data_IF_147371820045
#
_entry.id   IF_147371820045
#
_cell.length_a   1.000
_cell.length_b   1.000
_cell.length_c   1.000
_cell.angle_alpha   90.00
_cell.angle_beta   90.00
_cell.angle_gamma   90.00
#
_symmetry.space_group_name_H-M   'P 1'
#
loop_
_entity.id
_entity.type
_entity.pdbx_description
1 polymer ?
#
# COMPACT_ATOMS: atom_id res chain seq x y z
N UNK A 1 -0.07 11.45 2.14
CA UNK A 1 1.28 12.07 2.27
C UNK A 1 1.25 13.30 1.22
N UNK A 2 1.87 14.75 1.93
CA UNK A 2 2.00 15.58 0.87
C UNK A 2 3.00 15.30 -0.08
N UNK A 3 2.86 15.34 -1.29
CA UNK A 3 3.32 15.27 -2.44
C UNK A 3 4.63 16.61 -2.01
N UNK A 4 5.74 16.49 -2.25
CA UNK A 4 6.69 17.89 -2.71
C UNK A 4 5.82 18.66 -3.67
N UNK A 5 5.52 19.81 -3.66
CA UNK A 5 5.15 20.68 -4.82
C UNK A 5 6.45 20.98 -5.66
N UNK A 6 6.14 20.02 -6.69
CA UNK A 6 6.87 20.46 -8.08
C UNK A 6 6.68 22.02 -8.33
N UNK A 7 7.97 22.76 -8.63
CA UNK A 7 8.18 24.23 -8.69
C UNK A 7 7.05 24.42 -9.86
N UNK A 8 6.38 25.36 -9.53
CA UNK A 8 5.59 25.97 -11.07
C UNK A 8 4.01 25.38 -10.88
N UNK A 9 3.85 24.16 -9.84
CA UNK A 9 2.87 23.59 -9.74
C UNK A 9 1.66 24.46 -8.94
N UNK A 10 0.76 24.38 -9.48
CA UNK A 10 -0.31 25.27 -8.60
C UNK A 10 -0.53 25.07 -7.28
N UNK A 11 -0.47 25.62 -5.71
CA UNK A 11 -0.64 24.88 -4.79
C UNK A 11 -1.86 24.49 -4.63
N UNK A 12 -2.22 23.32 -3.95
CA UNK A 12 -2.85 22.21 -3.41
C UNK A 12 -3.70 23.10 -2.16
N UNK A 13 -3.73 24.04 -1.66
CA UNK A 13 -4.05 24.53 -0.43
C UNK A 13 -4.31 26.21 -0.67
N UNK A 14 -4.77 27.08 -0.47
CA UNK A 14 -6.49 26.41 -0.44
C UNK A 14 -7.13 26.10 -1.94
N UNK A 15 -7.69 24.97 -1.44
CA UNK A 15 -8.79 24.59 -2.55
C UNK A 15 -9.48 25.69 -3.33
N UNK A 16 -9.31 25.47 -5.22
CA UNK A 16 -9.78 26.26 -6.01
C UNK A 16 -10.47 25.34 -6.74
N UNK A 17 -12.01 25.81 -7.13
CA UNK A 17 -13.00 25.55 -8.10
C UNK A 17 -12.71 26.24 -9.67
N UNK A 18 -12.33 25.64 -10.62
CA UNK A 18 -12.26 25.70 -12.15
C UNK A 18 -13.21 25.48 -13.02
N UNK A 19 -13.52 26.53 -13.61
CA UNK A 19 -14.52 25.95 -15.25
C UNK A 19 -13.82 25.40 -15.95
N UNK A 20 -14.28 24.62 -16.47
CA UNK A 20 -13.30 23.79 -18.05
C UNK A 20 -14.58 23.27 -18.58
N UNK A 21 -14.31 23.07 -19.73
CA UNK A 21 -15.18 22.41 -21.15
C UNK A 21 -16.06 21.19 -20.62
N UNK A 22 -16.17 20.91 -19.65
CA UNK A 22 -16.89 19.61 -18.96
C UNK A 22 -17.39 19.80 -18.09
N UNK A 23 -17.43 21.25 -17.37
CA UNK A 23 -17.94 21.51 -15.87
C UNK A 23 -16.77 22.00 -15.36
N UNK A 24 -17.26 21.92 -13.74
CA UNK A 24 -16.16 22.23 -13.17
C UNK A 24 -15.51 21.43 -12.12
N UNK A 25 -14.00 21.42 -12.00
CA UNK A 25 -13.45 20.82 -10.99
C UNK A 25 -12.89 21.28 -9.91
N UNK A 26 -12.56 20.83 -8.73
CA UNK A 26 -12.08 21.02 -7.89
C UNK A 26 -10.57 20.77 -7.74
N UNK A 27 -9.91 21.67 -7.50
CA UNK A 27 -8.47 21.73 -7.06
C UNK A 27 -7.82 21.51 -5.96
N UNK A 28 -7.60 20.80 -4.99
CA UNK A 28 -7.23 20.72 -3.83
C UNK A 28 -6.57 19.34 -2.99
N UNK A 29 -5.67 19.59 -1.92
CA UNK A 29 -5.39 18.26 -1.87
C UNK A 29 -6.62 17.47 -0.85
N UNK A 30 -5.69 16.09 -1.65
CA UNK A 30 -7.19 14.63 -1.02
C UNK A 30 -8.28 14.71 -1.51
N UNK A 31 -8.70 15.71 -2.67
CA UNK A 31 -9.32 16.33 -3.37
C UNK A 31 -10.25 14.76 -4.13
N UNK A 32 -8.75 13.92 -5.20
CA UNK A 32 -9.06 13.17 -5.74
C UNK A 32 -9.05 12.00 -4.68
N UNK A 33 -8.19 11.99 -4.10
CA UNK A 33 -7.29 10.56 -3.15
C UNK A 33 -7.54 10.96 -1.96
N UNK A 34 -8.64 11.19 -0.76
CA UNK A 34 -9.71 10.68 -1.56
C UNK A 34 -11.16 11.18 -0.96
N UNK A 35 -11.19 12.27 -0.72
CA UNK A 35 -12.49 13.07 -0.11
C UNK A 35 -13.80 13.16 -1.71
N UNK A 36 -13.50 12.83 -2.73
CA UNK A 36 -14.30 12.56 -3.65
C UNK A 36 -15.31 11.53 -3.48
N UNK A 37 -14.21 10.38 -3.03
CA UNK A 37 -15.31 9.30 -2.37
C UNK A 37 -16.04 9.53 -1.33
N UNK A 38 -15.52 10.44 0.01
CA UNK A 38 -15.78 11.07 1.12
C UNK A 38 -17.52 11.33 0.55
N UNK A 39 -17.21 12.06 -0.47
CA UNK A 39 -18.41 13.09 -0.49
C UNK A 39 -19.35 12.30 -1.13
N UNK A 40 -19.29 11.45 -1.98
CA UNK A 40 -20.19 10.36 -2.64
C UNK A 40 -20.89 9.84 -1.44
N UNK A 41 -19.92 9.22 -0.36
CA UNK A 41 -20.55 8.24 0.83
C UNK A 41 -21.84 9.24 1.67
N UNK A 42 -21.13 10.19 2.08
CA UNK A 42 -21.92 11.35 2.56
C UNK A 42 -23.18 11.67 1.86
N UNK A 43 -23.33 11.84 0.89
CA UNK A 43 -24.73 12.39 -0.51
C UNK A 43 -25.57 10.80 -0.25
N UNK A 44 -24.84 9.72 -0.23
CA UNK A 44 -25.86 8.11 -0.45
C UNK A 44 -26.28 8.50 1.53
N UNK A 45 -25.59 8.35 2.29
CA UNK A 45 -25.91 8.25 3.56
C UNK A 45 -27.37 9.67 3.81
N UNK A 46 -27.38 10.58 3.22
CA UNK A 46 -28.15 11.82 3.15
C UNK A 46 -29.42 10.99 2.23
N UNK A 47 -29.38 10.98 1.31
CA UNK A 47 -30.25 10.78 0.17
C UNK A 47 -30.98 9.21 0.60
N UNK A 48 -30.43 8.14 0.40
CA UNK A 48 -30.97 6.69 0.55
C UNK A 48 -31.54 6.41 2.26
N UNK A 49 -32.65 6.06 1.93
CA UNK A 49 -33.81 5.99 3.33
C UNK A 49 -33.54 3.91 3.40
N UNK A 50 -34.40 3.58 4.33
CA UNK A 50 -34.57 2.50 4.29
C UNK A 50 -35.77 1.88 3.43
N UNK A 51 -36.44 3.18 3.02
CA UNK A 51 -37.23 2.67 1.31
C UNK A 51 -36.40 2.12 0.38
N UNK A 52 -35.85 2.74 0.34
CA UNK A 52 -34.95 2.78 -1.01
C UNK A 52 -33.93 1.86 -1.73
N UNK A 53 -33.58 1.18 -0.48
CA UNK A 53 -32.99 -0.18 -0.42
C UNK A 53 -33.19 -1.49 0.07
N UNK A 54 -32.67 -2.77 -0.10
CA UNK A 54 -33.70 -3.83 -0.20
C UNK A 54 -32.03 -4.43 1.28
N UNK A 55 -30.92 -3.18 1.25
CA UNK A 55 -29.81 -4.03 1.69
C UNK A 55 -29.53 -2.55 3.06
N UNK A 56 -29.15 -3.31 4.18
CA UNK A 56 -28.79 -2.67 5.45
C UNK A 56 -27.11 -2.31 4.80
N UNK A 57 -27.45 -0.58 5.17
CA UNK A 57 -26.01 -0.14 4.63
C UNK A 57 -25.47 0.19 5.89
N UNK A 58 -23.88 0.08 6.06
CA UNK A 58 -23.26 0.76 7.12
C UNK A 58 -21.65 1.73 6.43
N UNK A 59 -22.26 2.92 6.61
CA UNK A 59 -21.02 4.25 6.48
C UNK A 59 -20.11 4.32 7.93
N UNK A 60 -19.06 4.10 7.08
CA UNK A 60 -17.49 3.83 7.80
C UNK A 60 -17.16 4.93 7.53
N UNK A 61 -16.62 5.93 8.65
CA UNK A 61 -15.69 7.45 8.09
C UNK A 61 -14.50 7.07 9.56
N UNK A 62 -13.42 7.07 8.85
CA UNK A 62 -12.17 6.95 10.09
C UNK A 62 -11.15 7.53 9.30
N UNK A 63 -10.29 7.53 10.14
CA UNK A 63 -8.49 8.86 10.42
C UNK A 63 -7.64 7.79 10.29
N UNK A 64 -6.24 8.57 9.82
CA UNK A 64 -5.53 7.61 9.73
C UNK A 64 -5.24 6.40 9.11
N UNK A 65 -5.76 6.41 7.73
CA UNK A 65 -5.43 5.10 6.85
C UNK A 65 -3.66 5.33 6.08
N UNK A 66 -3.33 6.18 5.49
CA UNK A 66 -2.37 6.47 5.34
C UNK A 66 -0.95 6.66 5.86
N UNK A 67 -0.89 5.78 7.39
CA UNK A 67 -0.23 5.75 8.21
C UNK A 67 0.42 5.08 8.78
N UNK A 68 0.75 4.28 9.58
CA UNK A 68 1.61 2.90 9.89
C UNK A 68 0.41 2.28 10.59
N UNK A 69 0.24 0.81 10.53
CA UNK A 69 -0.78 0.12 10.61
C UNK A 69 -1.53 0.37 11.54
N UNK A 70 -0.94 0.38 12.89
CA UNK A 70 -0.86 0.41 14.14
C UNK A 70 -1.64 1.99 14.94
N UNK A 71 -1.38 2.47 13.87
CA UNK A 71 -2.36 3.96 14.03
C UNK A 71 -3.83 4.34 13.21
N UNK A 72 -3.81 2.71 12.47
CA UNK A 72 -5.26 2.65 11.37
C UNK A 72 -6.32 3.10 12.53
N UNK A 73 -7.19 4.17 11.75
CA UNK A 73 -8.64 3.92 12.55
C UNK A 73 -9.58 2.79 12.13
N UNK A 74 -9.49 2.52 10.94
CA UNK A 74 -10.20 1.35 10.80
C UNK A 74 -9.87 0.09 11.82
N UNK A 75 -8.27 -0.15 11.66
CA UNK A 75 -7.95 -1.06 12.59
C UNK A 75 -8.74 -0.90 13.81
N UNK A 76 -8.53 -0.12 14.72
CA UNK A 76 -8.81 0.86 15.73
C UNK A 76 -10.35 0.28 16.17
N UNK A 77 -11.19 0.57 15.00
CA UNK A 77 -12.91 0.70 14.99
C UNK A 77 -13.17 -0.72 14.86
N UNK A 78 -12.33 -1.69 14.24
CA UNK A 78 -12.34 -3.38 14.09
C UNK A 78 -11.99 -4.12 15.25
N UNK A 79 -11.04 -3.83 16.36
CA UNK A 79 -10.62 -4.18 17.43
C UNK A 79 -11.77 -3.93 18.36
N UNK A 80 -12.06 -2.61 18.61
CA UNK A 80 -13.09 -2.01 19.98
C UNK A 80 -14.69 -2.25 19.76
N UNK A 81 -14.94 -2.08 18.47
CA UNK A 81 -16.10 -1.99 17.89
C UNK A 81 -16.05 -3.03 16.49
N UNK A 82 -15.95 -4.42 16.52
CA UNK A 82 -15.92 -5.55 15.32
C UNK A 82 -17.59 -5.93 15.13
N UNK A 83 -18.26 -5.96 16.24
CA UNK A 83 -19.56 -6.68 16.01
C UNK A 83 -20.55 -5.55 14.71
N UNK A 84 -20.03 -3.93 14.64
CA UNK A 84 -20.83 -3.44 13.74
C UNK A 84 -20.29 -3.81 12.71
N UNK A 85 -19.14 -4.71 12.00
CA UNK A 85 -18.54 -4.41 10.77
C UNK A 85 -18.55 -6.15 10.13
N UNK A 86 -18.34 -6.87 11.06
CA UNK A 86 -17.85 -8.56 10.88
C UNK A 86 -19.49 -9.14 10.51
N UNK A 87 -20.64 -8.53 10.76
CA UNK A 87 -21.77 -9.07 9.87
C UNK A 87 -22.19 -8.47 8.62
N UNK A 88 -21.23 -8.09 8.08
CA UNK A 88 -21.21 -7.23 6.55
C UNK A 88 -21.05 -8.30 5.38
N UNK A 89 -21.92 -8.64 4.49
CA UNK A 89 -21.78 -9.54 3.36
C UNK A 89 -20.76 -8.85 2.39
N UNK A 90 -20.54 -7.99 2.35
CA UNK A 90 -19.57 -6.86 1.14
C UNK A 90 -19.01 -5.76 1.97
N UNK A 91 -18.48 -5.10 0.95
CA UNK A 91 -17.32 -3.97 1.65
C UNK A 91 -16.96 -2.98 0.38
N UNK A 92 -17.34 -1.88 0.39
CA UNK A 92 -16.54 -1.12 -1.15
C UNK A 92 -15.90 -0.18 -0.36
N UNK A 93 -14.65 -0.13 -0.60
CA UNK A 93 -13.52 1.16 -0.24
C UNK A 93 -13.64 2.44 -1.59
N UNK A 94 -14.10 3.76 -1.58
CA UNK A 94 -14.25 4.71 -2.47
C UNK A 94 -13.52 5.33 -2.76
N UNK A 95 -12.26 4.32 -2.88
CA UNK A 95 -10.82 4.86 -3.72
C UNK A 95 -10.45 5.50 -4.44
N UNK A 96 -9.99 6.36 -5.80
CA UNK A 96 -9.82 6.52 -6.76
C UNK A 96 -9.51 5.36 -7.79
N UNK A 97 -10.43 4.37 -8.25
CA UNK A 97 -10.41 4.06 -9.50
C UNK A 97 -9.92 3.79 -10.78
N UNK A 98 -10.43 5.24 -11.62
CA UNK A 98 -10.99 5.71 -12.49
C UNK A 98 -11.85 5.24 -13.08
N UNK A 99 -12.99 5.23 -12.00
CA UNK A 99 -14.40 4.51 -12.30
C UNK A 99 -14.85 3.36 -12.71
N UNK A 100 -13.47 2.41 -12.64
CA UNK A 100 -13.62 1.02 -12.84
C UNK A 100 -14.16 0.39 -11.20
N UNK A 101 -14.22 -0.77 -10.95
CA UNK A 101 -14.11 -1.49 -10.03
C UNK A 101 -12.37 -2.42 -9.56
N UNK A 102 -11.39 -2.16 -8.59
CA UNK A 102 -10.76 -2.57 -8.53
C UNK A 102 -10.38 -3.98 -7.61
N UNK A 103 -10.70 -5.04 -7.96
CA UNK A 103 -10.65 -6.36 -6.76
C UNK A 103 -9.64 -6.46 -6.04
N UNK A 104 -9.79 -6.84 -4.62
CA UNK A 104 -8.55 -7.41 -4.26
C UNK A 104 -7.77 -5.92 -3.75
N UNK A 105 -5.93 -6.53 -3.18
CA UNK A 105 -5.08 -5.89 -3.07
C UNK A 105 -3.86 -6.77 -3.45
N UNK A 106 -2.76 -5.65 -3.89
CA UNK A 106 -1.23 -6.66 -3.27
C UNK A 106 -1.09 -6.49 -1.86
N UNK A 107 -0.86 -7.28 -1.07
CA UNK A 107 -0.25 -7.17 0.07
C UNK A 107 1.18 -5.83 0.08
N UNK A 108 1.65 -5.58 1.00
CA UNK A 108 3.15 -4.94 1.15
C UNK A 108 3.65 -5.49 2.48
N UNK A 109 4.89 -5.13 2.03
CA UNK A 109 5.84 -5.48 3.10
C UNK A 109 7.21 -4.65 3.08
N UNK A 110 7.45 -3.71 4.27
CA UNK A 110 8.89 -3.22 4.30
C UNK A 110 9.84 -3.61 5.51
N UNK A 111 11.16 -3.59 5.21
CA UNK A 111 11.78 -4.54 5.60
C UNK A 111 13.12 -3.54 5.84
N UNK A 112 14.29 -3.72 6.95
CA UNK A 112 15.61 -3.59 6.37
C UNK A 112 16.63 -4.56 6.10
N UNK A 113 17.42 -4.11 5.27
CA UNK A 113 18.52 -5.41 4.97
C UNK A 113 19.94 -4.57 5.93
N UNK A 114 19.99 -5.41 6.75
CA UNK A 114 21.30 -4.53 7.76
C UNK A 114 22.52 -4.95 7.44
N UNK A 115 23.77 -4.23 7.44
CA UNK A 115 25.02 -4.92 7.56
C UNK A 115 25.82 -4.54 8.96
N UNK A 116 26.80 -5.48 9.19
CA UNK A 116 27.67 -4.65 10.10
C UNK A 116 29.32 -4.62 9.66
N UNK A 117 30.09 -4.04 10.00
CA UNK A 117 31.34 -4.12 9.67
C UNK A 117 31.92 -3.28 11.22
N UNK A 118 33.45 -2.70 10.82
CA UNK A 118 34.38 -2.52 11.59
C UNK A 118 35.12 -1.32 11.15
N UNK A 119 34.69 -0.22 11.96
CA UNK A 119 35.29 1.27 11.70
C UNK A 119 36.93 1.40 11.46
N UNK A 120 37.57 2.29 10.78
CA UNK A 120 38.80 2.43 10.76
C UNK A 120 38.87 3.49 9.76
N UNK A 121 40.15 4.27 9.94
CA UNK A 121 40.30 5.43 8.95
C UNK A 121 40.67 4.84 7.65
N UNK A 122 40.16 5.33 6.60
CA UNK A 122 40.35 4.98 4.84
C UNK A 122 41.31 5.00 4.60
N UNK A 123 42.64 5.51 5.26
CA UNK A 123 43.49 5.68 5.11
C UNK A 123 44.57 3.85 5.45
N UNK A 124 43.85 3.45 6.42
CA UNK A 124 44.35 2.03 7.00
C UNK A 124 42.94 0.91 6.96
N UNK A 125 42.23 1.12 5.31
CA UNK A 125 41.46 0.70 5.77
C UNK A 125 41.56 -0.85 5.55
N UNK A 126 42.71 -1.62 5.51
CA UNK A 126 42.77 -2.88 6.25
C UNK A 126 42.97 -3.14 7.91
N UNK A 127 42.60 -2.68 8.00
CA UNK A 127 41.91 -2.67 9.89
C UNK A 127 40.54 -2.53 9.70
N UNK A 128 39.80 -1.90 8.67
CA UNK A 128 37.98 -2.34 8.82
C UNK A 128 37.49 -3.22 7.99
N UNK A 129 36.49 -3.66 8.01
CA UNK A 129 35.43 -3.98 7.32
C UNK A 129 33.97 -2.98 6.73
N UNK A 130 34.12 -2.91 5.62
CA UNK A 130 32.93 -1.70 5.06
C UNK A 130 31.31 -2.63 5.22
N UNK A 131 30.55 -2.33 5.91
CA UNK A 131 29.81 -2.56 5.92
C UNK A 131 28.53 -1.92 4.79
N UNK A 132 29.15 -0.90 3.89
CA UNK A 132 27.96 -0.37 2.68
C UNK A 132 28.98 -1.44 1.83
N UNK A 133 29.82 -2.06 1.63
CA UNK A 133 30.53 -2.96 0.68
C UNK A 133 29.76 -4.46 0.95
N UNK A 134 29.59 -4.34 2.34
CA UNK A 134 28.45 -6.03 2.67
C UNK A 134 27.02 -5.83 1.93
N UNK A 135 26.90 -4.99 1.86
CA UNK A 135 25.41 -4.72 0.59
C UNK A 135 25.39 -5.19 -0.34
N UNK A 136 26.20 -4.77 -1.05
CA UNK A 136 26.30 -5.33 -2.99
C UNK A 136 25.54 -6.33 -3.04
N UNK A 137 25.89 -7.94 -2.56
CA UNK A 137 25.12 -9.39 -3.06
C UNK A 137 23.73 -8.91 -2.84
N UNK A 138 23.41 -8.21 -1.67
CA UNK A 138 21.99 -7.69 -1.21
C UNK A 138 21.33 -6.85 -2.49
N UNK A 139 21.80 -5.90 -2.91
CA UNK A 139 21.81 -4.77 -4.03
C UNK A 139 21.52 -5.22 -5.32
N UNK A 140 22.66 -6.63 -5.76
CA UNK A 140 22.80 -7.52 -7.05
C UNK A 140 21.64 -8.35 -7.24
N UNK A 141 21.09 -8.96 -5.90
CA UNK A 141 19.94 -9.74 -5.89
C UNK A 141 18.93 -9.13 -6.23
N UNK A 142 18.41 -7.47 -5.65
CA UNK A 142 17.63 -6.96 -6.44
C UNK A 142 17.57 -5.86 -7.87
N UNK A 143 18.93 -5.88 -8.19
CA UNK A 143 19.20 -5.86 -9.77
C UNK A 143 18.40 -6.84 -10.49
N UNK A 144 18.90 -8.12 -10.42
CA UNK A 144 18.79 -9.06 -11.20
C UNK A 144 16.85 -9.74 -10.87
N UNK A 145 16.30 -9.10 -9.92
CA UNK A 145 15.14 -9.60 -9.33
C UNK A 145 14.19 -9.73 -10.35
N UNK A 146 13.32 -10.21 -11.10
CA UNK A 146 12.34 -10.78 -11.74
C UNK A 146 11.43 -10.43 -11.39
N UNK A 147 10.28 -9.60 -11.31
CA UNK A 147 8.98 -9.73 -10.33
C UNK A 147 7.97 -10.29 -11.44
N UNK A 148 7.16 -10.84 -10.77
CA UNK A 148 6.33 -12.04 -11.28
C UNK A 148 4.75 -11.39 -11.44
N UNK A 149 4.25 -11.64 -12.87
CA UNK A 149 2.37 -11.46 -12.77
C UNK A 149 1.86 -12.48 -12.30
N UNK A 150 1.44 -12.45 -11.39
CA UNK A 150 0.41 -13.50 -11.33
C UNK A 150 -1.53 -13.32 -11.24
N UNK A 151 -1.74 -14.51 -11.97
CA UNK A 151 -3.30 -14.65 -11.95
C UNK A 151 -4.00 -14.97 -11.28
N UNK A 152 -5.33 -14.05 -10.50
CA UNK A 152 -5.68 -14.71 -9.13
C UNK A 152 -7.47 -14.13 -9.40
N UNK A 153 -8.04 -15.24 -9.84
CA UNK A 153 -9.40 -15.01 -9.97
C UNK A 153 -9.89 -13.85 -11.23
N UNK A 154 -8.80 -14.14 -12.12
CA UNK A 154 -8.80 -13.58 -13.80
C UNK A 154 -8.51 -12.48 -13.54
N UNK A 155 -7.61 -11.78 -12.54
CA UNK A 155 -6.83 -10.32 -12.30
C UNK A 155 -5.30 -10.52 -12.52
N UNK A 156 -4.52 -9.70 -13.05
CA UNK A 156 -3.15 -10.32 -13.52
C UNK A 156 -2.20 -9.34 -12.39
N UNK A 157 -1.79 -9.77 -10.93
CA UNK A 157 -1.71 -8.80 -9.72
C UNK A 157 0.43 -8.70 -10.47
N UNK A 158 0.66 -7.64 -10.84
CA UNK A 158 2.27 -7.57 -10.90
C UNK A 158 2.83 -7.35 -9.13
N UNK A 159 4.25 -8.02 -8.83
CA UNK A 159 5.00 -8.20 -7.98
C UNK A 159 5.67 -7.07 -8.16
N UNK A 160 6.45 -6.22 -7.04
CA UNK A 160 7.25 -5.73 -7.10
C UNK A 160 8.54 -5.61 -5.86
N UNK A 161 9.63 -5.92 -6.01
CA UNK A 161 10.60 -5.95 -4.41
C UNK A 161 11.94 -5.11 -4.96
N UNK A 162 11.84 -4.04 -4.18
CA UNK A 162 12.68 -2.72 -4.45
C UNK A 162 13.01 -1.77 -3.28
N UNK A 163 14.44 -1.74 -3.52
CA UNK A 163 15.40 -1.25 -2.59
C UNK A 163 14.69 0.44 -2.53
N UNK A 164 14.11 1.11 -1.74
CA UNK A 164 13.81 2.46 -1.77
C UNK A 164 14.79 3.59 -0.92
N UNK A 165 15.32 3.07 -0.30
CA UNK A 165 16.26 3.97 0.74
C UNK A 165 17.84 2.92 0.63
N UNK A 166 18.59 3.61 1.23
CA UNK A 166 19.69 3.18 1.67
C UNK A 166 20.44 4.22 2.54
N UNK A 167 21.36 3.74 3.29
CA UNK A 167 22.02 4.64 4.37
C UNK A 167 22.96 3.92 4.89
N UNK A 168 24.23 4.80 5.29
CA UNK A 168 25.50 4.07 5.86
C UNK A 168 26.78 5.52 5.48
N UNK A 169 27.91 5.21 6.89
CA UNK A 169 29.31 6.10 6.98
C UNK A 169 29.04 7.25 8.05
N UNK A 170 29.58 7.65 8.08
CA UNK A 170 29.25 8.75 9.34
C UNK A 170 30.27 10.16 8.84
N UNK A 171 31.35 9.65 8.02
CA UNK A 171 32.77 10.92 7.62
C UNK A 171 33.00 9.87 6.31
N UNK A 172 33.70 11.42 5.75
CA UNK A 172 34.54 10.94 4.51
C UNK A 172 35.84 10.01 4.71
N UNK A 173 36.32 10.02 5.91
CA UNK A 173 37.75 9.35 6.15
C UNK A 173 37.51 7.91 6.86
N UNK A 174 35.92 7.73 7.33
CA UNK A 174 35.59 6.50 8.15
C UNK A 174 35.17 5.68 7.32
N UNK A 175 35.68 4.20 7.40
CA UNK A 175 35.32 2.63 7.08
C UNK A 175 33.58 2.69 7.90
N UNK A 176 32.56 2.16 6.81
CA UNK A 176 31.44 2.39 7.41
C UNK A 176 31.47 1.02 8.65
N UNK A 177 30.74 1.19 10.00
CA UNK A 177 30.95 -0.03 10.50
C UNK A 177 29.16 -0.29 10.88
N UNK A 178 28.59 0.35 9.56
CA UNK A 178 26.67 -0.21 9.60
C UNK A 178 26.03 0.73 8.19
N UNK A 179 25.47 -0.10 8.11
CA UNK A 179 24.70 -0.04 6.58
C UNK A 179 23.48 -0.18 6.31
N UNK A 180 22.72 0.17 6.04
CA UNK A 180 21.31 -0.45 6.08
C UNK A 180 20.27 0.25 4.97
N UNK A 181 19.91 -0.58 4.09
CA UNK A 181 18.98 -0.78 3.33
C UNK A 181 17.55 -1.32 3.38
N UNK A 182 16.82 -0.01 2.69
CA UNK A 182 15.41 -0.21 3.37
C UNK A 182 14.87 -0.64 1.96
N UNK A 183 13.44 -1.76 2.33
CA UNK A 183 13.56 -2.78 0.96
C UNK A 183 11.85 -2.31 1.26
N UNK A 184 11.08 -2.68 0.17
CA UNK A 184 9.38 -2.78 -0.01
C UNK A 184 8.98 -4.16 -1.45
N UNK A 185 8.37 -4.71 -0.39
CA UNK A 185 7.92 -6.19 -1.19
C UNK A 185 6.49 -5.67 -1.54
N UNK A 186 6.05 -5.90 -2.77
CA UNK A 186 4.66 -5.49 -2.89
C UNK A 186 4.01 -6.99 -3.52
N UNK A 187 3.45 -8.66 -2.90
CA UNK A 187 2.98 -9.62 -3.25
C UNK A 187 1.72 -9.73 -3.99
N UNK A 188 1.59 -10.57 -4.67
CA UNK A 188 0.28 -10.81 -5.48
C UNK A 188 -0.75 -11.69 -4.12
N UNK A 189 -2.17 -11.49 -4.21
CA UNK A 189 -2.44 -12.06 -3.29
C UNK A 189 -3.14 -13.59 -3.81
N UNK A 190 -2.25 -14.86 -4.21
CA UNK A 190 -2.02 -16.11 -4.14
C UNK A 190 -1.51 -16.46 -2.95
N UNK A 191 -0.55 -15.68 -2.48
CA UNK A 191 0.22 -16.07 -1.05
C UNK A 191 -0.48 -15.36 0.34
N UNK A 192 -0.11 -15.98 1.59
CA UNK A 192 -0.26 -15.65 2.98
C UNK A 192 1.35 -14.30 3.28
N UNK A 193 1.06 -13.95 4.21
CA UNK A 193 2.04 -13.27 4.85
C UNK A 193 3.48 -14.14 4.80
N UNK A 194 2.99 -15.19 5.47
CA UNK A 194 4.01 -16.10 5.69
C UNK A 194 4.84 -16.60 4.87
N UNK A 195 4.46 -16.88 4.04
CA UNK A 195 4.54 -17.04 2.37
C UNK A 195 5.84 -15.99 1.68
N UNK A 196 5.31 -15.12 1.99
CA UNK A 196 5.62 -13.77 1.37
C UNK A 196 7.09 -13.46 2.43
N UNK A 197 6.91 -13.80 3.64
CA UNK A 197 7.81 -13.34 4.74
C UNK A 197 9.47 -14.41 3.99
N UNK A 198 8.87 -15.90 3.96
CA UNK A 198 9.64 -17.11 3.50
C UNK A 198 10.71 -16.14 2.37
N UNK A 199 9.80 -16.01 1.26
CA UNK A 199 10.28 -15.78 -0.34
C UNK A 199 11.37 -14.56 0.39
N UNK A 200 11.37 -13.54 0.66
CA UNK A 200 12.53 -12.54 0.76
C UNK A 200 13.20 -13.30 1.72
N UNK A 201 12.98 -13.62 2.84
CA UNK A 201 14.09 -14.45 3.66
C UNK A 201 14.89 -15.35 2.74
N UNK A 202 14.42 -15.86 1.44
CA UNK A 202 15.29 -16.54 0.42
C UNK A 202 15.97 -15.81 -0.54
N UNK A 203 15.51 -14.67 -1.06
CA UNK A 203 16.46 -13.67 -1.97
C UNK A 203 17.26 -13.18 -1.03
N UNK A 204 16.88 -12.56 0.28
CA UNK A 204 17.97 -12.02 1.06
C UNK A 204 19.17 -13.27 1.90
N UNK A 205 19.13 -14.65 1.78
CA UNK A 205 19.29 -15.22 2.51
C UNK A 205 20.55 -15.26 2.83
N UNK A 206 21.31 -15.17 4.34
CA UNK A 206 22.43 -14.93 5.12
C UNK A 206 22.46 -13.27 5.72
N UNK A 207 21.50 -12.31 5.48
CA UNK A 207 21.28 -11.32 6.28
C UNK A 207 19.73 -11.09 7.19
N UNK A 208 20.56 -10.57 8.06
CA UNK A 208 19.53 -9.97 9.20
C UNK A 208 18.23 -9.35 8.60
N UNK A 209 17.35 -9.42 8.79
CA UNK A 209 16.10 -8.63 7.88
C UNK A 209 15.00 -8.02 9.39
N UNK A 210 15.02 -7.05 9.18
CA UNK A 210 14.34 -6.23 10.64
C UNK A 210 12.89 -5.37 9.79
N UNK A 211 12.00 -6.25 9.84
CA UNK A 211 10.78 -6.41 9.60
C UNK A 211 9.82 -5.20 10.48
N UNK A 212 9.35 -4.26 9.49
CA UNK A 212 8.93 -2.41 10.24
C UNK A 212 7.17 -2.72 9.51
N UNK A 213 6.99 -2.76 8.25
CA UNK A 213 5.86 -3.16 8.26
C UNK A 213 4.87 -4.30 7.77
N UNK A 214 4.31 -4.74 8.15
CA UNK A 214 3.56 -6.08 7.25
C UNK A 214 2.36 -6.44 6.85
N UNK A 215 1.63 -6.06 5.92
CA UNK A 215 0.12 -5.83 5.80
C UNK A 215 -0.38 -7.11 4.34
N UNK A 216 -0.86 -7.96 4.69
CA UNK A 216 -1.49 -9.15 3.85
C UNK A 216 -2.17 -8.63 2.48
N UNK A 217 -2.08 -9.04 1.65
CA UNK A 217 -3.06 -9.10 0.63
C UNK A 217 -4.22 -9.73 0.74
N UNK A 218 -5.46 -8.68 -0.34
CA UNK A 218 -6.99 -9.56 -0.34
C UNK A 218 -7.22 -10.16 -1.50
N UNK A 219 -7.21 -11.55 -2.19
CA UNK A 219 -7.98 -11.67 -2.92
C UNK A 219 -9.02 -10.90 -3.48
N UNK A 220 -9.24 -11.12 -4.34
CA UNK A 220 -10.50 -10.10 -5.50
C UNK A 220 -11.93 -10.15 -4.83
N UNK A 221 -12.60 -11.88 -4.70
CA UNK A 221 -13.73 -12.05 -4.54
C UNK A 221 -14.99 -11.37 -5.54
N UNK A 222 -14.50 -11.03 -6.53
CA UNK A 222 -15.38 -10.79 -7.40
C UNK A 222 -16.69 -11.81 -8.11
N UNK A 223 -16.77 -12.72 -7.89
CA UNK A 223 -17.55 -14.11 -7.90
C UNK A 223 -19.13 -14.09 -6.82
N UNK A 224 -18.94 -13.08 -5.92
CA UNK A 224 -19.70 -13.06 -5.20
C UNK A 224 -20.97 -12.41 -5.83
N UNK A 225 -22.68 -12.56 -5.55
CA UNK A 225 -23.95 -12.05 -6.02
C UNK A 225 -23.70 -10.61 -5.97
N UNK A 226 -23.18 -9.87 -4.95
CA UNK A 226 -23.35 -8.18 -4.97
C UNK A 226 -22.26 -8.01 -5.43
N UNK A 227 -20.88 -8.40 -5.81
CA UNK A 227 -20.03 -8.13 -6.73
C UNK A 227 -20.20 -8.04 -7.64
N UNK A 228 -20.99 -9.13 -8.20
CA UNK A 228 -21.01 -9.37 -9.49
C UNK A 228 -22.47 -8.07 -10.57
N UNK A 229 -23.01 -7.99 -9.31
CA UNK A 229 -24.24 -7.06 -9.42
C UNK A 229 -24.07 -5.69 -9.74
N UNK A 230 -22.80 -5.19 -8.86
CA UNK A 230 -21.89 -3.65 -8.78
C UNK A 230 -21.37 -3.90 -9.94
N UNK A 231 -20.56 -4.94 -10.72
CA UNK A 231 -19.95 -5.24 -11.42
C UNK A 231 -20.75 -4.56 -12.83
N UNK A 232 -21.85 -5.50 -12.76
CA UNK A 232 -22.60 -5.36 -14.14
C UNK A 232 -23.48 -3.66 -13.97
N UNK A 233 -23.63 -3.03 -13.00
CA UNK A 233 -24.26 -1.99 -12.82
C UNK A 233 -22.58 -0.39 -13.35
N UNK A 234 -21.84 -1.01 -12.66
CA UNK A 234 -20.82 -0.60 -12.96
C UNK A 234 -19.83 -0.03 -14.70
N UNK A 235 -20.58 -1.65 -15.43
CA UNK A 235 -20.28 -1.28 -16.61
C UNK A 235 -18.66 -1.62 -17.59
N UNK A 236 -18.05 -1.62 -16.14
CA UNK A 236 -16.63 -1.61 -16.89
C UNK A 236 -15.80 -3.32 -16.23
N UNK A 237 -14.80 -3.58 -17.03
CA UNK A 237 -14.20 -4.59 -16.61
C UNK A 237 -13.11 -4.39 -15.46
N UNK A 238 -13.04 -5.17 -14.60
CA UNK A 238 -12.84 -5.37 -13.06
C UNK A 238 -11.11 -5.12 -13.57
N UNK A 239 -10.59 -4.48 -12.58
CA UNK A 239 -8.96 -4.39 -12.52
C UNK A 239 -8.48 -4.82 -11.13
N UNK A 240 -7.27 -5.43 -11.24
CA UNK A 240 -6.19 -5.41 -10.17
C UNK A 240 -5.88 -4.04 -9.31
N UNK A 241 -5.97 -4.03 -7.92
CA UNK A 241 -5.70 -3.03 -6.69
C UNK A 241 -3.85 -3.52 -6.80
N UNK A 242 -2.99 -2.75 -7.36
CA UNK A 242 -1.30 -2.95 -7.07
C UNK A 242 -1.15 -2.49 -5.83
N UNK A 243 -1.81 -1.39 -5.43
CA UNK A 243 -1.84 -1.07 -3.94
C UNK A 243 -2.13 -1.78 -2.95
N UNK A 244 -1.78 -1.48 -1.89
CA UNK A 244 -2.52 -2.11 -0.35
C UNK A 244 -3.52 -0.90 0.03
N UNK A 245 -4.80 -1.13 0.14
CA UNK A 245 -5.78 -0.53 0.93
C UNK A 245 -6.08 -1.95 1.80
N UNK A 246 -7.33 -0.82 2.64
CA UNK A 246 -7.77 -1.06 3.97
C UNK A 246 -9.19 -2.63 3.50
N UNK A 247 -9.06 -2.57 1.76
CA UNK A 247 -10.04 -3.79 1.85
C UNK A 247 -9.12 -5.23 2.25
N UNK A 248 -7.82 -5.37 2.72
CA UNK A 248 -7.20 -6.58 3.18
C UNK A 248 -7.46 -6.47 4.53
N UNK A 249 -7.70 -5.58 5.12
CA UNK A 249 -8.45 -5.96 6.64
C UNK A 249 -10.09 -6.33 6.86
N UNK A 250 -10.90 -5.42 5.65
CA UNK A 250 -12.29 -6.00 5.72
C UNK A 250 -11.93 -7.98 5.11
N UNK A 251 -11.22 -7.66 4.59
CA UNK A 251 -11.45 -9.54 4.11
C UNK A 251 -10.66 -10.21 5.20
N UNK A 252 -10.61 -10.15 6.35
CA UNK A 252 -10.21 -10.91 7.26
C UNK A 252 -11.12 -11.64 8.20
N UNK A 253 -11.74 -10.34 8.37
CA UNK A 253 -13.02 -10.45 9.28
C UNK A 253 -14.66 -10.99 8.17
#
# INVERSE_FOLDING_TARGET
VPLPTVEGSPGTVPSTVREEEDGYVLYGRGATDMKGGVAVQLKLAAELTAQDTDYNLTYIFYDNEEVASELSGLARLIRNHGELITDADFGVLLEPTNGTIEGGCNGTMRFFVRTRGLAAHSGRAWRGENAIHALAPALAALASYEPKTIAVEGLDYREGLNAVQISGGVAGNVIPDAAAMHVNYRFAPDKTLDEAISHVREVFAGYDLDFVDLSPAARPGLDTPLATSLIEAVGEEPQPKYGWTDVARLSEI
#
